data_IF_890941375880
#
_entry.id   IF_890941375880
#
_cell.length_a   1.000
_cell.length_b   1.000
_cell.length_c   1.000
_cell.angle_alpha   90.00
_cell.angle_beta   90.00
_cell.angle_gamma   90.00
#
_symmetry.space_group_name_H-M   'P 1'
#
loop_
_entity.id
_entity.type
_entity.pdbx_description
1 polymer ?
#
# COMPACT_ATOMS: atom_id res chain seq x y z
N UNK A 1 8.06 17.26 4.00
CA UNK A 1 7.43 18.14 4.86
C UNK A 1 7.33 17.38 6.08
N UNK A 2 7.64 18.21 7.37
CA UNK A 2 7.67 17.85 8.50
C UNK A 2 6.41 17.59 8.87
N UNK A 3 6.05 16.44 9.98
CA UNK A 3 4.48 16.20 11.01
C UNK A 3 5.18 15.98 11.94
N UNK A 4 4.53 16.69 13.02
CA UNK A 4 4.98 15.84 14.40
C UNK A 4 4.69 15.05 14.89
N UNK A 5 5.85 14.06 14.91
CA UNK A 5 5.09 12.58 15.68
C UNK A 5 5.42 11.86 14.60
N UNK A 6 5.43 12.43 13.15
CA UNK A 6 5.62 11.15 12.00
C UNK A 6 6.75 11.82 11.27
N UNK A 7 7.57 12.79 11.63
CA UNK A 7 9.01 13.23 11.18
C UNK A 7 8.38 13.94 9.53
N UNK A 8 9.52 13.21 9.08
CA UNK A 8 9.59 13.85 7.40
C UNK A 8 8.44 12.76 6.86
N UNK A 9 7.27 13.38 5.33
CA UNK A 9 6.45 12.82 4.90
C UNK A 9 6.84 13.35 3.66
N UNK A 10 6.90 12.64 2.48
CA UNK A 10 7.26 12.77 1.45
C UNK A 10 5.74 14.31 0.78
N UNK A 11 6.30 15.17 0.05
CA UNK A 11 4.78 16.04 -0.30
C UNK A 11 4.55 15.84 -1.90
N UNK A 12 3.40 15.61 -2.23
CA UNK A 12 2.91 15.60 -3.60
C UNK A 12 3.42 15.24 -4.72
N UNK A 13 4.44 16.52 -4.73
CA UNK A 13 5.29 16.89 -6.24
C UNK A 13 6.50 14.96 -5.32
N UNK A 14 6.96 15.58 -4.46
CA UNK A 14 8.42 14.29 -4.06
C UNK A 14 7.71 12.62 -4.75
N UNK A 15 6.63 12.50 -4.03
CA UNK A 15 5.32 11.35 -4.36
C UNK A 15 5.41 11.27 -6.06
N UNK A 16 5.00 12.15 -6.73
CA UNK A 16 4.85 11.76 -8.25
C UNK A 16 6.33 11.94 -8.91
N UNK A 17 7.48 12.27 -8.15
CA UNK A 17 8.56 11.87 -8.92
C UNK A 17 9.11 10.59 -8.61
N UNK A 18 8.71 10.07 -7.56
CA UNK A 18 8.96 8.87 -7.16
C UNK A 18 8.16 8.13 -8.55
N UNK A 19 7.08 8.10 -8.36
CA UNK A 19 6.10 7.15 -9.19
C UNK A 19 6.97 7.43 -10.64
N UNK A 20 6.65 8.26 -10.99
CA UNK A 20 7.28 8.95 -12.71
C UNK A 20 8.61 8.16 -12.62
N UNK A 21 9.81 9.04 -12.20
CA UNK A 21 10.95 7.46 -12.23
C UNK A 21 10.83 6.29 -11.85
N UNK A 22 10.00 6.08 -11.14
CA UNK A 22 9.69 4.53 -11.26
C UNK A 22 9.07 3.72 -12.67
N UNK A 23 8.46 4.55 -12.63
CA UNK A 23 7.34 4.05 -14.21
C UNK A 23 8.52 3.75 -15.18
N UNK A 24 9.47 4.77 -14.99
CA UNK A 24 10.37 4.82 -16.52
C UNK A 24 11.56 3.64 -16.73
N UNK A 25 11.56 3.17 -14.93
CA UNK A 25 12.50 2.16 -14.67
C UNK A 25 12.03 0.68 -14.75
N UNK A 26 10.92 0.95 -14.47
CA UNK A 26 9.73 -0.71 -14.45
C UNK A 26 8.28 -0.11 -15.08
N UNK A 27 7.59 -0.19 -15.84
CA UNK A 27 6.82 0.28 -16.19
C UNK A 27 5.35 -0.77 -15.71
N UNK A 28 4.46 -0.25 -15.16
CA UNK A 28 3.19 -0.99 -14.96
C UNK A 28 1.97 -0.45 -14.39
N UNK A 29 0.96 -1.10 -13.89
CA UNK A 29 -0.08 -1.09 -13.55
C UNK A 29 0.22 -1.15 -11.90
N UNK A 30 1.02 -0.75 -11.74
CA UNK A 30 1.51 -0.99 -9.68
C UNK A 30 1.27 1.00 -9.52
N UNK A 31 1.86 1.76 -10.81
CA UNK A 31 1.52 3.14 -10.04
C UNK A 31 -0.09 3.39 -10.39
N UNK A 32 -0.94 2.89 -11.12
CA UNK A 32 -2.19 3.26 -10.67
C UNK A 32 -3.02 2.67 -9.72
N UNK A 33 -2.38 1.97 -8.84
CA UNK A 33 -2.44 0.48 -7.59
C UNK A 33 -2.26 2.25 -6.77
N UNK A 34 -0.97 2.46 -6.75
CA UNK A 34 -0.32 2.97 -5.76
C UNK A 34 -1.27 4.00 -5.87
N UNK A 35 -1.45 5.14 -6.79
CA UNK A 35 -1.94 6.26 -6.32
C UNK A 35 -3.30 6.34 -6.15
N UNK A 36 -4.13 5.17 -6.70
CA UNK A 36 -5.46 4.66 -6.60
C UNK A 36 -5.70 4.46 -5.17
N UNK A 37 -4.71 3.86 -4.08
CA UNK A 37 -4.98 3.76 -2.70
C UNK A 37 -4.49 5.10 -2.11
N UNK A 38 -3.42 5.75 -2.27
CA UNK A 38 -2.99 6.97 -1.48
C UNK A 38 -4.22 7.64 -1.76
N UNK A 39 -4.65 7.91 -2.77
CA UNK A 39 -5.78 9.28 -3.06
C UNK A 39 -7.02 8.91 -2.36
N UNK A 40 -6.78 7.37 -2.42
CA UNK A 40 -8.51 6.70 -1.40
C UNK A 40 -8.18 7.56 -0.51
N UNK A 41 -7.04 6.90 0.46
CA UNK A 41 -7.11 7.22 2.04
C UNK A 41 -6.71 8.90 2.21
N UNK A 42 -5.69 9.33 0.91
CA UNK A 42 -5.94 10.71 1.67
C UNK A 42 -7.32 11.61 1.54
N UNK A 43 -8.58 10.65 1.09
CA UNK A 43 -10.22 11.75 0.73
C UNK A 43 -10.87 10.96 2.28
N UNK A 44 -10.32 9.83 2.56
CA UNK A 44 -10.84 8.77 3.69
C UNK A 44 -10.54 9.42 5.11
N UNK A 45 -9.06 9.98 4.88
CA UNK A 45 -8.15 11.01 6.24
C UNK A 45 -8.94 11.82 7.10
N UNK A 46 -9.61 12.54 6.42
CA UNK A 46 -10.65 13.65 7.20
C UNK A 46 -11.59 12.99 7.69
N UNK A 47 -12.54 12.12 7.24
CA UNK A 47 -13.84 11.80 7.64
C UNK A 47 -12.86 10.50 9.13
N UNK A 48 -11.45 10.08 9.18
CA UNK A 48 -11.28 9.50 10.19
C UNK A 48 -10.30 9.96 11.24
N UNK A 49 -10.21 11.25 10.91
CA UNK A 49 -9.68 12.20 12.23
C UNK A 49 -8.15 11.92 11.71
N UNK A 50 -7.55 11.24 10.36
CA UNK A 50 -5.69 11.31 10.41
C UNK A 50 -5.84 12.40 9.27
N UNK A 51 -4.32 12.43 9.38
CA UNK A 51 -3.86 13.84 8.40
C UNK A 51 -3.72 13.34 7.06
N UNK A 52 -3.94 13.75 6.37
CA UNK A 52 -4.65 13.61 4.43
C UNK A 52 -3.83 13.66 4.19
N UNK A 53 -1.91 14.30 4.48
CA UNK A 53 -1.28 14.60 3.60
C UNK A 53 -0.20 12.87 4.19
N UNK A 54 -0.14 12.40 5.10
CA UNK A 54 0.21 11.39 5.94
C UNK A 54 -0.24 9.92 5.28
N UNK A 55 -1.92 10.30 5.33
CA UNK A 55 -2.43 9.17 4.07
C UNK A 55 -2.16 8.75 3.30
N UNK A 56 -1.91 10.27 2.29
CA UNK A 56 -1.31 9.99 1.22
C UNK A 56 -0.13 9.45 0.88
N UNK A 57 0.90 9.63 1.37
CA UNK A 57 2.28 9.39 1.27
C UNK A 57 2.28 7.96 2.01
N UNK A 58 1.79 7.44 2.79
CA UNK A 58 1.29 6.05 2.88
C UNK A 58 0.78 4.96 1.94
N UNK A 59 0.06 5.51 1.65
CA UNK A 59 -0.87 4.92 0.49
C UNK A 59 -0.07 4.81 -1.21
N UNK A 60 0.13 5.96 -1.15
CA UNK A 60 1.14 6.53 -2.80
C UNK A 60 2.34 5.51 -2.73
N UNK A 61 2.64 5.58 -1.14
CA UNK A 61 4.33 5.21 -1.55
C UNK A 61 4.51 3.19 -0.70
N UNK A 62 3.02 2.80 -0.15
CA UNK A 62 3.49 1.58 0.13
C UNK A 62 4.28 0.37 -0.30
N UNK A 63 4.33 -0.07 -1.53
CA UNK A 63 4.86 -0.68 -2.73
C UNK A 63 6.04 0.01 -3.67
N UNK A 64 6.40 0.87 -3.24
CA UNK A 64 7.38 1.80 -3.94
C UNK A 64 8.36 0.83 -4.96
N UNK A 65 8.96 0.08 -4.02
CA UNK A 65 10.07 -1.34 -4.50
C UNK A 65 9.92 -2.06 -5.74
N UNK A 66 8.81 -1.72 -5.94
CA UNK A 66 7.88 -2.15 -7.58
C UNK A 66 8.99 -1.58 -8.50
N UNK A 67 9.19 -0.59 -8.44
CA UNK A 67 10.17 0.66 -9.16
C UNK A 67 11.21 -0.14 -9.41
N UNK A 68 11.55 -0.93 -8.66
CA UNK A 68 13.25 -1.75 -9.08
C UNK A 68 13.01 -3.39 -9.79
N UNK A 69 11.74 -3.49 -9.62
CA UNK A 69 11.39 -4.59 -10.27
C UNK A 69 11.22 -5.51 -9.56
N UNK A 70 11.12 -5.47 -8.26
CA UNK A 70 11.11 -6.52 -7.00
C UNK A 70 9.91 -7.42 -7.30
N UNK A 71 9.80 -8.41 -6.70
CA UNK A 71 8.81 -9.44 -6.25
C UNK A 71 8.55 -10.22 -5.26
N UNK A 72 7.26 -10.59 -5.53
CA UNK A 72 7.36 -11.45 -3.76
C UNK A 72 7.50 -10.50 -2.39
N UNK A 73 8.29 -11.07 -1.25
CA UNK A 73 8.83 -10.44 -0.63
C UNK A 73 9.76 -9.43 -0.43
N UNK A 74 10.47 -9.30 -1.88
CA UNK A 74 11.89 -8.25 -1.72
C UNK A 74 10.90 -7.10 -2.01
N UNK A 75 9.31 -7.24 -2.40
CA UNK A 75 8.87 -5.62 -2.84
C UNK A 75 8.77 -4.98 -1.84
N UNK A 76 8.35 -5.49 -0.21
CA UNK A 76 8.13 -4.71 0.39
C UNK A 76 9.19 -3.92 1.32
N UNK A 77 10.80 -4.86 1.37
CA UNK A 77 11.55 -4.98 2.00
C UNK A 77 12.19 -3.95 1.06
N UNK A 78 12.31 -3.67 -0.45
CA UNK A 78 12.93 -2.72 -0.76
C UNK A 78 12.22 -1.20 -1.21
N UNK A 79 10.69 -1.34 -0.94
CA UNK A 79 9.61 -0.21 -0.59
C UNK A 79 10.60 0.61 0.99
N UNK A 80 10.19 -0.28 1.96
CA UNK A 80 11.12 0.47 3.07
C UNK A 80 12.58 1.13 2.83
N UNK A 81 13.37 0.30 2.20
CA UNK A 81 14.77 0.88 2.35
C UNK A 81 14.81 2.18 1.50
N UNK A 82 14.31 2.55 -0.29
CA UNK A 82 13.77 3.32 -0.58
C UNK A 82 13.46 4.44 0.22
N UNK A 83 12.71 4.41 0.96
CA UNK A 83 11.85 5.45 1.76
C UNK A 83 12.88 5.81 3.21
N UNK A 84 13.75 4.64 3.58
CA UNK A 84 14.37 4.80 4.70
C UNK A 84 15.75 5.79 4.04
N UNK A 85 16.05 5.88 2.91
CA UNK A 85 17.37 6.37 2.73
C UNK A 85 17.23 7.60 2.33
N UNK A 86 15.65 8.16 1.90
CA UNK A 86 15.38 9.94 1.90
C UNK A 86 14.61 10.11 3.24
N UNK A 87 14.87 9.10 4.55
CA UNK A 87 14.49 9.61 5.83
C UNK A 87 12.77 10.00 5.97
N UNK A 88 12.45 9.20 5.29
CA UNK A 88 10.80 8.76 5.12
C UNK A 88 10.13 7.72 6.05
N UNK A 89 10.82 7.96 7.06
CA UNK A 89 10.42 7.36 8.28
C UNK A 89 9.15 5.94 8.60
N UNK A 90 8.18 6.80 8.41
CA UNK A 90 7.24 6.53 8.63
C UNK A 90 6.16 5.64 7.65
N UNK A 91 6.56 6.34 6.84
CA UNK A 91 5.91 5.59 5.35
C UNK A 91 6.78 4.20 5.33
N UNK A 92 7.99 4.35 5.32
CA UNK A 92 8.90 3.07 5.44
C UNK A 92 8.49 2.16 6.03
N UNK A 93 8.13 2.47 7.21
CA UNK A 93 7.42 1.25 8.41
C UNK A 93 5.59 1.02 7.67
N UNK A 94 5.23 1.62 7.27
CA UNK A 94 3.85 1.12 6.87
C UNK A 94 4.07 0.18 5.03
N UNK A 95 4.72 0.89 4.16
CA UNK A 95 5.54 -0.15 3.15
C UNK A 95 5.94 -1.52 3.52
N UNK A 96 6.87 -1.49 4.99
CA UNK A 96 7.54 -2.96 5.63
C UNK A 96 5.91 -4.26 5.73
N UNK A 97 4.98 -3.15 6.10
CA UNK A 97 3.86 -3.66 6.94
C UNK A 97 2.44 -4.07 6.37
N UNK A 98 2.30 -3.53 5.11
CA UNK A 98 1.21 -3.50 4.03
C UNK A 98 0.43 -4.67 3.87
N UNK A 99 1.38 -5.63 3.66
CA UNK A 99 1.20 -6.89 3.37
C UNK A 99 0.49 -7.63 4.79
N UNK A 100 0.55 -7.62 5.58
CA UNK A 100 0.64 -7.73 7.24
C UNK A 100 -0.60 -7.63 7.85
N UNK A 101 -1.92 -8.40 7.68
CA UNK A 101 -2.90 -7.81 8.20
C UNK A 101 -2.61 -8.99 9.71
N UNK A 102 -2.22 -10.09 9.56
CA UNK A 102 -1.29 -10.62 10.27
C UNK A 102 0.16 -10.28 11.01
N UNK A 103 0.59 -9.73 11.98
CA UNK A 103 1.92 -9.88 12.83
C UNK A 103 2.45 -11.15 12.45
N UNK A 104 2.92 -11.93 11.69
CA UNK A 104 3.49 -13.16 11.42
C UNK A 104 3.94 -13.36 9.86
N UNK A 105 5.50 -13.48 9.68
CA UNK A 105 6.09 -13.64 8.43
C UNK A 105 5.68 -14.78 7.76
N UNK A 106 4.74 -16.24 8.49
CA UNK A 106 4.08 -17.16 7.80
C UNK A 106 2.53 -16.86 7.43
N UNK A 107 2.22 -15.93 7.88
CA UNK A 107 1.40 -15.11 6.56
C UNK A 107 1.24 -14.30 5.98
N UNK A 108 2.23 -14.15 5.20
CA UNK A 108 2.18 -13.64 4.14
C UNK A 108 2.45 -14.37 2.61
N UNK A 109 1.24 -14.20 1.90
CA UNK A 109 1.15 -15.07 0.52
C UNK A 109 2.05 -14.80 -0.55
N UNK A 110 3.26 -15.79 -1.03
CA UNK A 110 4.32 -15.28 -2.05
C UNK A 110 5.05 -15.92 -1.96
N UNK A 111 6.29 -15.71 -2.82
CA UNK A 111 7.49 -16.16 -2.27
C UNK A 111 8.77 -15.43 -1.30
N UNK A 112 9.43 -15.63 -0.29
CA UNK A 112 10.30 -15.50 0.29
C UNK A 112 11.44 -15.29 -0.08
N UNK A 113 11.27 -14.18 -1.11
CA UNK A 113 12.82 -14.17 -2.42
C UNK A 113 13.81 -13.54 -1.84
N UNK A 114 14.18 -13.07 -0.38
CA UNK A 114 15.07 -12.21 0.20
C UNK A 114 15.86 -13.35 1.26
N UNK A 115 17.05 -12.85 1.57
CA UNK A 115 17.67 -13.88 2.51
C UNK A 115 17.43 -13.69 3.71
N UNK A 116 16.93 -14.85 4.61
CA UNK A 116 16.91 -15.29 6.08
C UNK A 116 17.18 -14.26 7.19
N UNK A 117 18.42 -13.53 6.41
CA UNK A 117 18.37 -12.51 7.80
C UNK A 117 17.28 -11.09 7.75
N UNK A 118 17.34 -10.53 6.08
CA UNK A 118 16.39 -9.93 6.24
C UNK A 118 14.80 -10.61 6.40
N UNK A 119 14.08 -11.69 5.97
CA UNK A 119 13.15 -12.20 6.67
C UNK A 119 13.07 -11.84 8.45
N UNK A 120 14.35 -12.46 9.01
CA UNK A 120 14.17 -12.40 10.33
C UNK A 120 14.08 -10.89 10.68
N UNK A 121 14.65 -9.74 9.92
CA UNK A 121 14.82 -8.54 10.15
C UNK A 121 12.85 -8.01 10.18
N UNK A 122 12.78 -8.37 9.13
CA UNK A 122 10.44 -8.66 9.06
C UNK A 122 10.27 -8.78 10.10
N UNK A 123 10.48 -9.81 11.08
CA UNK A 123 9.98 -11.18 11.62
C UNK A 123 9.98 -10.04 12.97
N UNK A 124 10.79 -9.36 13.68
CA UNK A 124 11.00 -8.47 14.45
C UNK A 124 10.54 -7.22 14.29
N UNK A 125 10.89 -7.03 13.05
CA UNK A 125 10.01 -5.25 12.79
C UNK A 125 8.32 -5.74 12.70
N UNK A 126 7.75 -6.89 12.38
CA UNK A 126 6.31 -6.96 12.96
C UNK A 126 5.67 -7.32 14.06
N UNK A 127 6.80 -7.89 14.69
CA UNK A 127 6.92 -8.12 16.45
C UNK A 127 6.80 -7.11 17.24
N UNK A 128 7.64 -5.95 16.91
CA UNK A 128 7.76 -4.82 18.14
C UNK A 128 6.94 -3.53 17.91
N UNK A 129 6.08 -4.08 16.12
CA UNK A 129 5.58 -2.94 15.52
C UNK A 129 4.02 -2.66 16.14
N UNK A 130 3.80 -1.98 16.53
CA UNK A 130 2.36 -1.69 16.94
C UNK A 130 1.53 -0.94 16.01
N UNK A 131 0.74 -1.60 14.79
CA UNK A 131 0.04 -0.87 13.75
C UNK A 131 -1.37 0.24 15.00
N UNK A 132 -1.02 1.48 13.73
CA UNK A 132 -1.94 2.37 13.93
C UNK A 132 -3.24 2.67 13.20
N UNK A 133 -3.65 3.48 12.97
CA UNK A 133 -4.96 3.36 12.07
C UNK A 133 -4.66 3.57 10.62
N UNK A 134 -2.86 4.06 10.55
CA UNK A 134 -2.34 4.69 8.77
C UNK A 134 -1.90 3.04 8.63
N UNK A 135 -1.69 2.18 9.38
CA UNK A 135 -1.06 1.27 8.74
C UNK A 135 -2.30 0.29 8.78
N UNK A 136 -3.35 -0.09 9.57
CA UNK A 136 -4.55 -0.36 9.26
C UNK A 136 -5.74 -0.45 8.18
N UNK A 137 -5.07 1.15 7.61
CA UNK A 137 -5.85 1.83 6.61
C UNK A 137 -5.10 1.29 5.42
N UNK A 138 -3.83 1.09 5.31
CA UNK A 138 -3.57 0.90 4.01
C UNK A 138 -3.51 -0.55 3.80
N UNK A 139 -3.35 -1.41 4.78
CA UNK A 139 -4.09 -3.17 4.79
C UNK A 139 -4.90 -2.98 4.07
N UNK A 140 -6.25 -2.31 4.85
CA UNK A 140 -7.57 -2.67 3.97
C UNK A 140 -7.65 -1.99 2.59
N UNK A 141 -7.03 -0.91 2.28
CA UNK A 141 -7.25 -0.76 1.09
C UNK A 141 -6.43 -1.47 0.38
N UNK A 142 -5.56 -1.38 0.30
CA UNK A 142 -4.47 -2.99 -0.36
C UNK A 142 -5.34 -4.18 -0.54
N UNK A 143 -5.85 -4.96 0.45
CA UNK A 143 -7.07 -6.00 0.63
C UNK A 143 -8.07 -5.65 -0.32
N UNK A 144 -8.56 -4.15 -0.55
CA UNK A 144 -10.13 -4.30 -1.84
C UNK A 144 -9.59 -3.21 -2.99
N UNK A 145 -8.05 -2.80 -3.26
CA UNK A 145 -8.01 -1.95 -4.70
C UNK A 145 -6.99 -2.49 -5.08
N UNK A 146 -7.38 -2.61 -6.37
CA UNK A 146 -5.97 -2.43 -7.74
C UNK A 146 -6.18 -1.42 -8.41
N UNK A 147 -6.59 -1.82 -9.53
CA UNK A 147 -6.44 -0.41 -10.15
C UNK A 147 -8.06 0.21 -10.04
N UNK A 148 -8.77 -0.67 -9.67
CA UNK A 148 -10.00 0.38 -8.97
C UNK A 148 -10.65 -0.81 -8.08
N UNK A 149 -12.04 -0.04 -7.36
CA UNK A 149 -12.67 -0.58 -6.46
C UNK A 149 -13.03 -2.57 -6.99
N UNK A 150 -12.53 -3.17 -6.19
CA UNK A 150 -13.02 -4.68 -6.64
C UNK A 150 -13.68 -5.50 -5.33
N UNK A 151 -13.70 -4.66 -3.99
CA UNK A 151 -14.17 -5.45 -2.67
C UNK A 151 -12.95 -6.71 -2.02
N UNK A 152 -13.15 -7.30 -0.87
CA UNK A 152 -12.63 -8.08 -0.65
C UNK A 152 -12.57 -9.72 -1.34
N UNK A 153 -13.92 -9.98 -1.66
CA UNK A 153 -13.92 -11.31 -2.44
C UNK A 153 -13.06 -10.93 -3.77
N UNK A 154 -13.30 -10.17 -4.59
CA UNK A 154 -12.59 -10.42 -5.76
C UNK A 154 -10.92 -10.00 -5.75
N UNK A 155 -10.86 -9.34 -4.67
CA UNK A 155 -9.29 -8.85 -4.54
C UNK A 155 -8.13 -10.15 -3.92
N UNK A 156 -9.45 -10.90 -3.14
CA UNK A 156 -8.74 -12.48 -2.48
C UNK A 156 -7.85 -13.25 -3.87
N UNK A 157 -9.54 -13.61 -4.70
CA UNK A 157 -9.75 -14.51 -5.39
C UNK A 157 -8.60 -14.06 -6.49
N UNK A 158 -8.25 -13.16 -6.63
CA UNK A 158 -6.99 -12.32 -7.46
C UNK A 158 -5.76 -12.25 -7.06
N UNK A 159 -5.59 -12.60 -5.84
CA UNK A 159 -4.41 -12.98 -4.70
C UNK A 159 -4.20 -14.54 -4.71
N UNK A 160 -5.28 -15.14 -4.39
CA UNK A 160 -5.30 -17.09 -4.45
C UNK A 160 -4.60 -17.35 -6.46
N UNK A 161 -5.22 -16.91 -7.43
CA UNK A 161 -4.87 -16.75 -8.57
C UNK A 161 -3.90 -16.91 -8.84
N UNK A 162 -2.64 -15.68 -8.91
CA UNK A 162 -1.53 -15.36 -8.61
C UNK A 162 -0.29 -15.42 -8.42
N UNK A 163 -0.78 -15.73 -6.94
CA UNK A 163 0.40 -15.91 -5.83
C UNK A 163 -0.11 -17.37 -4.67
N UNK A 164 -1.13 -17.71 -5.05
CA UNK A 164 -1.80 -19.26 -3.99
C UNK A 164 -2.09 -18.58 -2.93
N UNK A 165 -2.10 -19.66 -2.14
CA UNK A 165 -2.53 -19.59 -0.77
C UNK A 165 -1.46 -20.23 0.26
N UNK A 166 -1.94 -20.04 1.66
CA UNK A 166 -1.15 -20.97 2.64
C UNK A 166 -2.28 -20.92 4.14
N UNK A 167 -1.60 -21.65 4.84
CA UNK A 167 -3.14 -21.89 5.89
C UNK A 167 -3.23 -20.84 6.84
N UNK A 168 -2.61 -19.56 6.31
CA UNK A 168 -3.53 -18.45 6.98
C UNK A 168 -4.58 -17.54 5.79
N UNK A 169 -4.59 -18.03 4.98
CA UNK A 169 -5.17 -17.16 3.66
C UNK A 169 -6.83 -16.99 3.85
N UNK A 170 -7.27 -17.59 4.76
CA UNK A 170 -8.90 -17.37 5.20
C UNK A 170 -8.59 -16.77 6.41
N UNK A 171 -8.05 -16.47 7.46
CA UNK A 171 -7.86 -15.89 8.33
C UNK A 171 -7.72 -14.60 7.58
N UNK A 172 -6.56 -14.12 6.86
CA UNK A 172 -6.34 -12.69 6.29
C UNK A 172 -7.70 -12.27 5.65
N UNK A 173 -8.25 -13.05 4.80
CA UNK A 173 -9.58 -12.70 4.49
C UNK A 173 -10.43 -12.09 5.60
N UNK A 174 -10.53 -12.85 6.94
CA UNK A 174 -11.29 -12.22 8.06
C UNK A 174 -10.75 -11.07 8.83
N UNK A 175 -9.66 -10.89 8.76
CA UNK A 175 -8.86 -9.69 9.12
C UNK A 175 -9.68 -8.31 8.13
N UNK A 176 -9.39 -8.59 6.31
CA UNK A 176 -9.92 -7.36 6.45
C UNK A 176 -11.33 -6.98 6.12
N UNK A 177 -12.05 -7.93 6.36
CA UNK A 177 -13.72 -8.36 7.12
C UNK A 177 -13.38 -7.51 8.47
N UNK A 178 -12.91 -7.98 9.37
CA UNK A 178 -12.90 -6.76 10.81
C UNK A 178 -12.57 -5.28 10.33
N UNK A 179 -11.59 -5.00 8.93
CA UNK A 179 -11.02 -3.49 9.40
C UNK A 179 -11.97 -2.79 8.46
N UNK A 180 -12.47 -3.55 7.05
CA UNK A 180 -14.04 -2.78 6.38
C UNK A 180 -14.87 -2.09 7.39
N UNK A 181 -15.20 -3.32 8.32
CA UNK A 181 -16.66 -2.40 9.70
C UNK A 181 -15.68 -1.88 10.20
N UNK A 182 -14.36 -2.10 10.48
CA UNK A 182 -13.87 -0.95 11.41
C UNK A 182 -14.01 0.43 11.24
N UNK A 183 -13.21 1.27 9.46
CA UNK A 183 -13.37 2.20 8.59
C UNK A 183 -14.78 2.42 8.46
N UNK A 184 -15.66 1.54 7.86
CA UNK A 184 -17.10 1.81 7.24
C UNK A 184 -17.80 2.80 8.18
N UNK A 185 -17.85 2.08 10.11
CA UNK A 185 -18.41 3.05 10.85
C UNK A 185 -18.28 3.95 11.04
N UNK A 186 -17.05 4.97 10.36
CA UNK A 186 -16.04 6.09 10.91
C UNK A 186 -16.11 6.90 9.77
N UNK A 187 -16.73 6.62 8.29
CA UNK A 187 -17.16 7.10 7.26
C UNK A 187 -18.17 7.32 6.98
N UNK A 188 -18.63 9.10 6.03
CA UNK A 188 -19.68 9.33 6.11
C UNK A 188 -20.32 8.77 4.50
N UNK A 189 -19.75 8.11 4.21
CA UNK A 189 -19.91 7.24 2.72
C UNK A 189 -19.27 6.25 2.51
N UNK A 190 -19.63 5.29 1.25
CA UNK A 190 -18.89 4.28 0.96
C UNK A 190 -17.79 4.62 0.23
N UNK A 191 -17.02 3.40 0.49
CA UNK A 191 -15.20 3.63 0.24
C UNK A 191 -15.18 4.06 -1.12
N UNK A 192 -16.26 3.07 -2.07
CA UNK A 192 -16.03 3.53 -3.10
C UNK A 192 -16.15 4.90 -3.75
N UNK A 193 -16.74 5.82 -3.04
CA UNK A 193 -17.07 7.31 -3.33
C UNK A 193 -15.67 8.08 -3.13
N UNK A 194 -14.45 7.50 -2.50
CA UNK A 194 -13.12 8.08 -1.91
C UNK A 194 -12.67 7.55 -2.98
N UNK A 195 -12.55 7.29 -3.81
CA UNK A 195 -12.02 6.72 -5.16
C UNK A 195 -11.60 8.18 -5.98
N UNK A 196 -10.53 8.21 -6.71
CA UNK A 196 -9.91 9.20 -7.28
C UNK A 196 -10.73 8.85 -8.95
N UNK A 197 -11.09 9.96 -9.54
CA UNK A 197 -11.50 9.80 -10.88
C UNK A 197 -10.39 9.83 -11.79
N UNK A 198 -10.16 8.96 -12.86
CA UNK A 198 -9.72 8.74 -13.81
C UNK A 198 -10.01 9.71 -15.01
N UNK A 199 -8.37 10.32 -14.82
CA UNK A 199 -8.91 12.08 -15.26
C UNK A 199 -7.40 11.25 -16.55
N UNK A 200 -7.76 11.11 -17.79
CA UNK A 200 -6.35 10.59 -18.75
C UNK A 200 -5.72 11.68 -19.08
N UNK A 201 -6.26 13.15 -18.97
CA UNK A 201 -4.95 14.18 -19.08
C UNK A 201 -3.45 14.45 -17.80
N UNK A 202 -4.03 13.97 -17.06
CA UNK A 202 -3.52 14.05 -15.63
C UNK A 202 -2.54 12.58 -14.69
N UNK A 203 -1.51 13.03 -14.52
CA UNK A 203 -0.62 11.86 -13.83
C UNK A 203 -1.71 11.26 -12.52
N UNK A 204 -1.45 9.78 -12.64
CA UNK A 204 -0.46 9.04 -13.30
C UNK A 204 -1.56 8.44 -14.70
N UNK A 205 -2.54 8.51 -15.21
CA UNK A 205 -3.54 8.32 -16.23
C UNK A 205 -2.83 8.52 -17.35
N UNK A 206 -1.95 9.50 -17.66
CA UNK A 206 -1.65 9.67 -18.69
C UNK A 206 -0.32 8.99 -18.95
N UNK A 207 0.32 8.06 -18.64
CA UNK A 207 1.72 7.50 -18.88
C UNK A 207 0.45 6.11 -19.46
N UNK A 208 -0.86 5.72 -19.06
CA UNK A 208 -1.26 4.77 -20.00
C UNK A 208 -1.92 5.15 -21.08
N UNK A 209 -2.21 6.36 -21.60
CA UNK A 209 -2.79 6.44 -23.03
C UNK A 209 -2.03 6.27 -24.11
N UNK A 210 -0.68 5.58 -23.99
CA UNK A 210 0.11 5.29 -25.92
C UNK A 210 -0.27 3.38 -25.45
N UNK A 211 -0.72 2.74 -24.79
CA UNK A 211 -0.51 1.87 -24.46
C UNK A 211 -1.80 0.76 -24.82
N UNK A 212 -2.43 1.74 -25.88
CA UNK A 212 -3.90 1.43 -26.39
C UNK A 212 -3.98 1.45 -27.85
N UNK A 213 -2.72 1.29 -28.52
CA UNK A 213 -2.51 1.08 -30.16
C UNK A 213 -1.79 -0.31 -30.15
#
# INVERSE_FOLDING_TARGET
MYKENFGNIPNKDKIISYLEEGYKNNPGKWVLHLWTIGKTAQKMAKDLGLDPDIAFACGALHDIGKSTGAKNAEHFYESYKILRADSYFFPARIALSHSFQIKSVDAYVGAWNISDDRKAFVADFLKYNEYNDYDLLIQYLDGIIKTEYLGIEKRASGVLKNHGSNPYFDERKEKIYELEDYFTRKLEKPVKKYLPNSRWYKFPYNLFRESGK
#
